data_IF_876881173594
#
_entry.id   IF_876881173594
#
_cell.length_a   1.000
_cell.length_b   1.000
_cell.length_c   1.000
_cell.angle_alpha   90.00
_cell.angle_beta   90.00
_cell.angle_gamma   90.00
#
_symmetry.space_group_name_H-M   'P 1'
#
loop_
_entity.id
_entity.type
_entity.pdbx_description
1 polymer ?
#
# COMPACT_ATOMS: atom_id res chain seq x y z
N UNK A 1 29.38 -29.78 -57.55
CA UNK A 1 29.49 -28.93 -56.08
C UNK A 1 29.03 -28.24 -56.07
N UNK A 2 27.55 -28.06 -55.43
CA UNK A 2 26.09 -27.57 -55.53
C UNK A 2 26.06 -26.94 -53.70
N UNK A 3 26.53 -25.37 -53.32
CA UNK A 3 26.41 -24.71 -52.14
C UNK A 3 25.25 -24.43 -52.06
N UNK A 4 24.26 -24.97 -50.92
CA UNK A 4 22.91 -24.70 -50.28
C UNK A 4 23.27 -23.79 -49.10
N UNK A 5 22.83 -21.97 -49.23
CA UNK A 5 23.09 -21.01 -49.19
C UNK A 5 21.64 -20.58 -48.26
N UNK A 6 22.11 -20.96 -46.34
CA UNK A 6 20.49 -20.64 -45.80
C UNK A 6 20.61 -19.41 -45.12
N UNK A 7 19.11 -18.67 -45.72
CA UNK A 7 19.15 -16.81 -45.56
C UNK A 7 18.77 -17.10 -43.89
N UNK A 8 19.19 -16.64 -42.47
CA UNK A 8 18.66 -16.83 -41.19
C UNK A 8 17.71 -14.87 -41.38
N UNK A 9 16.51 -15.45 -41.21
CA UNK A 9 15.57 -14.18 -41.16
C UNK A 9 15.33 -14.00 -39.86
N UNK A 10 16.07 -13.40 -38.98
CA UNK A 10 16.24 -12.44 -38.32
C UNK A 10 14.94 -11.53 -37.86
N UNK A 11 13.62 -12.11 -36.83
CA UNK A 11 12.75 -11.11 -36.23
C UNK A 11 13.13 -10.32 -35.39
N UNK A 12 13.06 -8.91 -35.76
CA UNK A 12 13.25 -8.03 -35.07
C UNK A 12 11.64 -7.38 -34.11
N UNK A 13 12.15 -8.05 -32.56
CA UNK A 13 10.80 -7.97 -31.99
C UNK A 13 11.15 -6.09 -31.65
N UNK A 14 10.01 -5.31 -31.86
CA UNK A 14 9.97 -4.38 -31.16
C UNK A 14 9.33 -4.37 -29.91
N UNK A 15 10.30 -3.79 -29.17
CA UNK A 15 10.32 -3.11 -27.58
C UNK A 15 9.30 -1.96 -27.43
N UNK A 16 8.23 -2.13 -26.94
CA UNK A 16 7.45 -0.31 -27.19
C UNK A 16 7.72 -0.34 -25.55
N UNK A 17 9.09 0.75 -25.77
CA UNK A 17 9.35 1.30 -24.49
C UNK A 17 8.38 2.78 -23.55
N UNK A 18 7.22 2.24 -23.16
CA UNK A 18 6.53 3.00 -22.43
C UNK A 18 7.32 3.77 -21.63
N UNK A 19 7.45 5.39 -21.68
CA UNK A 19 7.87 5.98 -20.56
C UNK A 19 6.97 6.58 -19.73
N UNK A 20 7.25 6.74 -18.24
CA UNK A 20 6.08 7.29 -17.33
C UNK A 20 6.90 9.12 -17.57
N UNK A 21 5.33 9.81 -17.32
CA UNK A 21 5.25 10.97 -17.37
C UNK A 21 4.06 11.50 -16.76
N UNK A 22 4.57 12.94 -16.66
CA UNK A 22 3.52 14.04 -15.64
C UNK A 22 2.22 14.42 -17.17
N UNK A 23 1.00 14.86 -16.57
CA UNK A 23 0.14 15.18 -17.24
C UNK A 23 0.39 16.57 -17.63
N UNK A 24 0.73 17.65 -18.41
CA UNK A 24 0.78 19.05 -18.26
C UNK A 24 -0.31 19.34 -18.92
N UNK A 25 -1.46 19.08 -19.48
CA UNK A 25 -2.40 19.97 -19.99
C UNK A 25 -3.39 18.99 -19.80
N UNK A 26 -5.01 19.23 -19.82
CA UNK A 26 -6.13 18.50 -19.56
C UNK A 26 -7.24 19.02 -20.29
N UNK A 27 -7.72 18.90 -21.32
CA UNK A 27 -9.01 19.55 -21.52
C UNK A 27 -10.30 18.90 -21.58
N UNK A 28 -11.23 18.95 -21.15
CA UNK A 28 -12.27 18.02 -21.70
C UNK A 28 -13.76 18.69 -22.46
N UNK A 29 -13.53 18.19 -23.51
CA UNK A 29 -14.71 18.92 -24.66
C UNK A 29 -15.90 18.29 -25.39
N UNK A 30 -16.82 18.14 -24.31
CA UNK A 30 -18.01 17.32 -25.10
C UNK A 30 -18.13 16.04 -24.34
N UNK A 31 -17.77 15.09 -25.16
CA UNK A 31 -17.78 13.93 -24.91
C UNK A 31 -16.60 12.96 -24.75
N UNK A 32 -15.25 13.66 -25.05
CA UNK A 32 -14.27 13.53 -25.06
C UNK A 32 -13.17 14.38 -24.34
N UNK A 33 -12.24 13.61 -23.44
CA UNK A 33 -10.97 14.27 -23.19
C UNK A 33 -9.78 14.61 -24.14
N UNK A 34 -9.38 15.28 -24.31
CA UNK A 34 -7.27 15.52 -24.62
C UNK A 34 -6.70 15.67 -23.69
N UNK A 35 -5.19 15.38 -23.74
CA UNK A 35 -4.37 15.99 -22.83
C UNK A 35 -2.74 15.45 -23.32
N UNK A 36 -1.88 16.02 -22.94
CA UNK A 36 -0.64 16.36 -22.92
C UNK A 36 0.37 15.58 -22.03
N UNK A 37 1.19 15.10 -22.37
CA UNK A 37 2.56 14.87 -21.44
C UNK A 37 3.38 15.86 -21.36
N UNK A 38 4.27 16.00 -20.40
CA UNK A 38 5.64 16.58 -20.01
C UNK A 38 6.81 16.07 -21.24
N UNK A 39 6.42 14.75 -21.51
CA UNK A 39 7.24 14.48 -22.32
C UNK A 39 7.23 14.16 -23.80
N UNK A 40 7.37 13.77 -24.81
CA UNK A 40 6.88 13.88 -25.60
C UNK A 40 6.68 12.41 -26.21
N UNK A 41 5.95 11.82 -27.04
CA UNK A 41 5.23 10.41 -27.28
C UNK A 41 6.89 10.04 -28.28
N UNK A 42 7.00 8.80 -27.82
CA UNK A 42 8.38 7.96 -28.16
C UNK A 42 8.16 7.04 -29.30
N UNK A 43 6.60 7.05 -29.84
CA UNK A 43 6.02 6.40 -31.02
C UNK A 43 5.84 7.26 -32.00
N UNK A 44 5.83 6.21 -33.90
CA UNK A 44 5.45 7.12 -34.47
C UNK A 44 3.72 7.26 -34.38
N UNK A 45 3.54 8.34 -34.70
CA UNK A 45 1.55 8.95 -34.76
C UNK A 45 1.28 8.22 -35.70
N UNK A 46 0.05 7.66 -35.69
CA UNK A 46 -0.62 7.22 -36.45
C UNK A 46 -0.61 7.96 -37.93
N UNK A 47 -0.99 7.63 -39.30
CA UNK A 47 -1.18 8.96 -40.43
C UNK A 47 -1.95 9.65 -40.29
N UNK A 48 -3.23 8.86 -39.15
CA UNK A 48 -4.80 10.11 -38.58
C UNK A 48 -4.22 11.21 -38.15
N UNK A 49 -2.92 11.72 -37.28
CA UNK A 49 -2.62 12.55 -36.69
C UNK A 49 -2.27 13.79 -37.31
N UNK A 50 -3.14 15.18 -37.04
CA UNK A 50 -1.82 16.03 -37.65
C UNK A 50 -0.28 16.38 -36.91
N UNK A 51 -0.17 17.34 -37.80
CA UNK A 51 1.00 18.19 -37.58
C UNK A 51 1.21 18.84 -35.87
N UNK A 52 0.01 19.47 -36.02
CA UNK A 52 -0.41 20.32 -34.86
C UNK A 52 -0.70 19.60 -33.12
N UNK A 53 -1.35 18.20 -33.66
CA UNK A 53 -1.33 17.19 -32.30
C UNK A 53 -0.87 16.03 -31.87
N UNK A 54 0.52 15.95 -32.98
CA UNK A 54 1.18 15.07 -32.62
C UNK A 54 2.09 14.78 -31.03
N UNK A 55 1.69 15.29 -29.79
CA UNK A 55 1.41 15.36 -28.96
C UNK A 55 0.39 14.98 -27.83
N UNK A 56 -0.52 15.27 -28.41
CA UNK A 56 -2.01 15.20 -27.61
C UNK A 56 -2.45 13.62 -27.85
N UNK A 57 -3.09 13.72 -26.61
CA UNK A 57 -4.26 12.38 -26.30
C UNK A 57 -5.30 12.43 -26.64
N UNK A 58 -5.95 11.52 -26.53
CA UNK A 58 -7.72 11.56 -27.01
C UNK A 58 -8.21 10.18 -26.24
N UNK A 59 -9.01 10.57 -25.12
CA UNK A 59 -9.81 9.58 -24.44
C UNK A 59 -11.78 9.68 -24.68
N UNK A 60 -12.17 8.83 -25.04
CA UNK A 60 -13.56 8.65 -25.31
C UNK A 60 -14.88 8.39 -24.19
N UNK A 61 -15.09 9.46 -23.83
CA UNK A 61 -15.81 9.08 -22.42
C UNK A 61 -17.59 8.99 -22.59
N UNK A 62 -17.48 8.62 -23.54
CA UNK A 62 -18.60 7.90 -23.70
C UNK A 62 -18.92 6.23 -23.64
N UNK A 63 -17.54 5.79 -23.16
CA UNK A 63 -17.52 4.09 -22.38
C UNK A 63 -17.08 4.07 -20.72
N UNK A 64 -17.80 2.96 -20.23
CA UNK A 64 -17.16 2.79 -18.69
C UNK A 64 -15.57 3.12 -18.71
N UNK A 65 -15.00 2.59 -19.35
CA UNK A 65 -13.59 2.39 -19.63
C UNK A 65 -12.99 3.74 -19.67
N UNK A 66 -13.32 4.67 -20.74
CA UNK A 66 -12.94 6.05 -20.81
C UNK A 66 -13.34 6.67 -19.56
N UNK A 67 -14.31 6.57 -19.25
CA UNK A 67 -14.41 7.17 -17.62
C UNK A 67 -14.05 6.79 -16.56
N UNK A 68 -13.70 5.73 -16.47
CA UNK A 68 -12.29 5.13 -15.77
C UNK A 68 -10.80 5.65 -15.70
N UNK A 69 -10.78 5.81 -17.06
CA UNK A 69 -9.11 6.38 -17.53
C UNK A 69 -9.50 7.69 -17.02
N UNK A 70 -9.90 8.54 -17.68
CA UNK A 70 -10.54 10.00 -16.85
C UNK A 70 -10.16 10.19 -15.74
N UNK A 71 -10.66 9.16 -14.75
CA UNK A 71 -11.20 9.18 -13.10
C UNK A 71 -9.39 9.36 -12.67
N UNK A 72 -8.88 8.22 -13.40
CA UNK A 72 -7.77 7.67 -13.26
C UNK A 72 -6.19 9.22 -13.33
N UNK A 73 -6.72 9.70 -14.52
CA UNK A 73 -6.27 10.95 -14.90
C UNK A 73 -6.23 11.93 -13.79
N UNK A 74 -7.34 12.27 -14.04
CA UNK A 74 -7.68 13.57 -12.69
C UNK A 74 -6.88 13.01 -11.53
N UNK A 75 -7.38 11.91 -11.04
CA UNK A 75 -6.31 11.56 -9.71
C UNK A 75 -4.94 11.83 -10.07
N UNK A 76 -4.12 11.32 -11.08
CA UNK A 76 -2.46 11.49 -11.19
C UNK A 76 -2.17 13.28 -11.44
N UNK A 77 -3.13 14.16 -12.30
CA UNK A 77 -2.88 15.51 -12.02
C UNK A 77 -3.08 16.30 -10.76
N UNK A 78 -3.88 15.79 -10.01
CA UNK A 78 -4.25 16.08 -8.62
C UNK A 78 -3.43 15.80 -8.05
N UNK A 79 -2.29 14.75 -8.00
CA UNK A 79 -1.27 14.19 -7.06
C UNK A 79 0.06 14.29 -7.85
N UNK A 80 0.31 15.52 -8.79
CA UNK A 80 1.43 15.07 -9.80
C UNK A 80 2.04 13.82 -9.99
N UNK A 81 1.28 13.38 -10.03
CA UNK A 81 1.78 11.75 -10.60
C UNK A 81 2.19 11.46 -11.85
N UNK A 82 3.28 10.57 -12.34
CA UNK A 82 3.68 9.98 -13.43
C UNK A 82 2.23 8.73 -13.86
N UNK A 83 2.25 8.77 -15.59
CA UNK A 83 1.31 7.87 -15.91
C UNK A 83 2.11 7.05 -16.83
N UNK A 84 2.25 6.08 -17.56
CA UNK A 84 2.26 5.42 -18.89
C UNK A 84 0.59 5.33 -19.48
N UNK A 85 1.17 5.73 -20.88
CA UNK A 85 0.10 5.65 -22.00
C UNK A 85 0.53 4.29 -22.60
N UNK A 86 -0.47 3.80 -22.98
CA UNK A 86 -0.48 3.46 -23.87
C UNK A 86 -1.54 3.67 -25.89
N UNK A 87 -1.11 3.89 -26.51
CA UNK A 87 -1.39 4.09 -27.91
C UNK A 87 -2.38 3.21 -28.37
N UNK A 88 -3.72 3.44 -28.73
CA UNK A 88 -4.76 2.58 -29.62
C UNK A 88 -3.69 2.30 -30.84
N UNK A 89 -2.94 3.23 -31.53
CA UNK A 89 -2.85 3.79 -32.78
C UNK A 89 -3.77 3.89 -33.64
N UNK A 90 -4.83 4.70 -33.77
CA UNK A 90 -6.40 5.29 -34.16
C UNK A 90 -6.45 6.54 -33.61
N UNK A 91 -7.75 7.42 -34.10
CA UNK A 91 -7.99 8.48 -34.71
C UNK A 91 -9.47 8.56 -34.38
N UNK A 92 -10.15 7.70 -33.71
CA UNK A 92 -11.97 7.52 -33.90
C UNK A 92 -12.44 8.28 -32.56
N UNK A 93 -11.70 8.81 -31.71
CA UNK A 93 -12.36 9.51 -30.37
C UNK A 93 -12.47 10.84 -30.94
N UNK A 94 -11.72 11.51 -31.59
CA UNK A 94 -11.58 12.68 -31.85
C UNK A 94 -10.60 12.78 -33.49
N UNK A 95 -11.39 13.46 -34.39
CA UNK A 95 -10.16 13.87 -35.70
C UNK A 95 -8.56 14.02 -35.26
N UNK A 96 -7.74 13.53 -36.02
CA UNK A 96 -6.43 14.36 -35.74
C UNK A 96 -5.64 14.21 -34.46
N UNK A 97 -6.75 13.48 -33.65
CA UNK A 97 -6.20 13.18 -32.23
C UNK A 97 -5.93 11.48 -32.21
N UNK A 98 -5.19 11.06 -31.41
CA UNK A 98 -4.51 9.91 -31.10
C UNK A 98 -5.25 9.11 -30.25
N UNK A 99 -5.63 7.89 -29.95
CA UNK A 99 -6.95 7.91 -29.34
C UNK A 99 -5.68 6.91 -27.93
N UNK A 100 -6.16 6.99 -26.92
CA UNK A 100 -5.72 6.01 -25.75
C UNK A 100 -6.03 4.58 -25.94
N UNK A 101 -5.12 4.00 -25.31
CA UNK A 101 -5.74 2.61 -25.62
C UNK A 101 -6.20 2.33 -24.23
N UNK A 102 -4.56 2.31 -23.12
CA UNK A 102 -4.71 2.31 -21.59
C UNK A 102 -3.85 3.34 -21.07
N UNK A 103 -4.12 3.82 -19.66
CA UNK A 103 -3.51 4.44 -18.82
C UNK A 103 -2.88 3.51 -17.99
N UNK A 104 -1.90 3.39 -16.89
CA UNK A 104 -1.41 2.84 -15.67
C UNK A 104 -0.34 4.62 -15.09
N UNK A 105 -0.69 4.00 -13.89
CA UNK A 105 -0.22 5.15 -12.74
C UNK A 105 1.11 4.20 -12.22
N UNK A 106 2.34 4.71 -12.91
CA UNK A 106 3.27 3.96 -12.01
C UNK A 106 2.93 4.18 -10.41
N UNK A 107 2.90 3.44 -9.42
CA UNK A 107 2.88 3.17 -8.16
C UNK A 107 4.73 3.46 -7.93
N UNK A 108 5.10 4.07 -7.84
CA UNK A 108 6.38 4.23 -7.73
C UNK A 108 6.47 3.33 -5.90
N UNK A 109 6.26 2.47 -5.77
CA UNK A 109 6.81 1.28 -4.69
C UNK A 109 8.50 0.94 -4.84
N UNK A 110 9.70 1.70 -5.59
CA UNK A 110 10.64 1.69 -5.47
C UNK A 110 11.50 2.56 -5.82
N UNK A 111 10.95 4.17 -6.31
CA UNK A 111 11.42 5.18 -6.35
C UNK A 111 12.21 5.60 -4.73
N UNK A 112 13.10 5.54 -4.50
CA UNK A 112 13.37 6.44 -3.39
C UNK A 112 13.17 8.22 -3.36
N UNK A 113 12.11 8.52 -2.48
CA UNK A 113 11.80 9.97 -3.10
C UNK A 113 13.28 10.82 -3.43
N UNK A 114 12.68 12.13 -3.91
CA UNK A 114 14.16 12.77 -4.52
C UNK A 114 14.34 13.51 -3.19
N UNK A 115 13.47 13.76 -2.47
CA UNK A 115 13.80 14.11 -0.95
C UNK A 115 14.32 13.00 0.36
N UNK A 116 14.48 11.84 -0.05
CA UNK A 116 14.20 10.77 0.67
C UNK A 116 12.84 10.52 1.47
N UNK A 117 12.53 9.00 2.00
CA UNK A 117 11.39 9.17 2.93
C UNK A 117 11.62 9.47 4.12
N UNK A 118 10.41 10.32 4.57
CA UNK A 118 10.87 10.31 6.21
C UNK A 118 9.94 9.66 6.66
N UNK A 119 9.79 9.41 8.39
CA UNK A 119 9.18 8.59 9.11
C UNK A 119 8.55 10.03 10.10
N UNK A 120 7.11 9.90 10.26
CA UNK A 120 6.41 11.08 11.06
C UNK A 120 5.72 9.80 12.15
N UNK A 121 5.00 10.77 13.31
CA UNK A 121 4.62 10.10 14.34
C UNK A 121 3.12 9.80 13.73
N UNK A 122 2.43 9.29 14.28
CA UNK A 122 0.82 8.93 14.28
C UNK A 122 -0.01 9.37 13.60
N UNK A 123 0.15 10.58 14.32
CA UNK A 123 -0.68 12.00 13.75
C UNK A 123 -0.38 12.67 12.33
N UNK A 124 1.09 11.68 11.52
CA UNK A 124 1.07 12.39 10.01
C UNK A 124 1.83 13.61 9.99
N UNK A 125 1.61 14.72 11.02
CA UNK A 125 2.64 15.79 10.89
C UNK A 125 3.98 15.90 11.54
N UNK A 126 4.32 15.11 12.68
CA UNK A 126 5.44 15.27 13.62
C UNK A 126 6.82 14.33 12.66
N UNK A 127 7.07 14.95 12.28
CA UNK A 127 8.60 14.49 11.76
C UNK A 127 9.60 13.83 12.66
N UNK A 128 9.50 12.57 12.87
CA UNK A 128 10.55 11.26 13.12
C UNK A 128 12.05 11.82 13.06
N UNK A 129 12.16 11.22 11.75
CA UNK A 129 13.36 11.43 11.16
C UNK A 129 13.41 10.84 9.61
N UNK A 130 14.81 11.16 8.93
CA UNK A 130 14.49 10.79 7.74
C UNK A 130 15.12 9.33 7.37
N UNK A 131 14.28 8.20 6.66
CA UNK A 131 14.66 6.92 6.42
C UNK A 131 15.47 6.73 5.47
N UNK A 132 16.78 6.21 5.84
CA UNK A 132 17.79 5.61 5.39
C UNK A 132 17.66 4.30 4.60
N UNK A 133 17.15 3.10 4.90
CA UNK A 133 17.28 2.52 4.40
C UNK A 133 15.60 1.25 5.21
N UNK A 134 15.04 0.46 4.27
CA UNK A 134 14.27 -0.45 4.82
C UNK A 134 14.34 -1.77 4.37
N UNK A 135 13.80 -2.65 5.03
CA UNK A 135 13.86 -4.47 4.78
C UNK A 135 12.17 -4.50 5.22
N UNK A 136 12.28 -6.20 5.38
CA UNK A 136 11.06 -6.70 5.46
C UNK A 136 10.79 -6.86 6.55
N UNK A 137 11.32 -6.31 8.12
CA UNK A 137 11.24 -6.10 9.29
C UNK A 137 11.04 -4.64 9.72
N UNK A 138 11.31 -3.55 8.99
CA UNK A 138 11.34 -2.30 9.26
C UNK A 138 11.82 -1.10 8.40
N UNK A 139 12.20 -0.40 8.66
CA UNK A 139 12.85 1.12 8.65
C UNK A 139 13.72 1.19 9.49
N UNK A 140 15.02 1.84 9.06
CA UNK A 140 15.84 2.85 9.60
C UNK A 140 16.31 3.99 9.48
N UNK A 141 16.11 4.89 10.34
CA UNK A 141 16.03 6.36 9.78
C UNK A 141 17.26 7.08 11.02
N UNK A 142 17.41 8.39 10.40
CA UNK A 142 18.17 9.08 11.45
C UNK A 142 17.53 10.12 11.76
N UNK A 143 17.30 10.31 12.93
CA UNK A 143 16.20 10.95 14.10
C UNK A 143 16.35 12.32 14.21
N UNK A 144 15.97 13.10 14.25
CA UNK A 144 15.62 14.41 13.78
C UNK A 144 16.22 15.59 15.42
N UNK A 145 16.27 14.67 16.45
CA UNK A 145 16.77 15.25 17.76
C UNK A 145 18.49 15.48 17.59
N UNK A 146 18.96 15.74 16.38
CA UNK A 146 20.45 16.20 16.27
C UNK A 146 21.32 14.14 16.61
N UNK A 147 20.70 13.41 17.04
CA UNK A 147 21.74 11.71 17.13
C UNK A 147 21.88 11.36 15.58
N UNK A 148 23.43 11.28 15.03
CA UNK A 148 23.87 10.60 14.15
C UNK A 148 23.51 9.28 14.38
N UNK A 149 23.05 8.25 15.16
CA UNK A 149 22.81 6.74 14.97
C UNK A 149 21.65 6.54 14.67
N UNK A 150 21.26 5.73 13.48
CA UNK A 150 20.76 5.42 12.78
C UNK A 150 19.62 5.01 14.35
N UNK A 151 18.22 4.94 14.45
CA UNK A 151 17.63 4.22 14.81
C UNK A 151 16.40 3.46 13.58
N UNK A 152 15.96 2.09 14.35
CA UNK A 152 15.31 1.09 13.62
C UNK A 152 13.90 1.06 14.12
N UNK A 153 12.69 1.45 13.09
CA UNK A 153 11.13 1.42 13.14
C UNK A 153 10.59 -0.02 12.83
N UNK A 154 10.15 -0.93 13.40
CA UNK A 154 9.68 -1.95 13.21
C UNK A 154 8.08 -2.18 13.30
N UNK A 155 7.22 -1.47 12.36
CA UNK A 155 5.70 -1.58 12.38
C UNK A 155 5.06 -2.97 13.21
N UNK A 156 4.86 -3.28 14.14
CA UNK A 156 3.95 -4.32 14.83
C UNK A 156 2.50 -3.85 14.71
N UNK A 157 1.88 -4.63 13.01
CA UNK A 157 0.54 -4.26 13.48
C UNK A 157 -0.18 -5.95 13.18
N UNK A 158 -1.11 -5.77 13.46
CA UNK A 158 -1.91 -7.28 13.62
C UNK A 158 -2.99 -6.33 12.73
N UNK A 159 -3.59 -7.25 11.56
CA UNK A 159 -4.89 -7.04 10.83
C UNK A 159 -6.37 -7.52 11.56
N UNK A 160 -5.75 -8.50 12.42
CA UNK A 160 -6.85 -9.01 13.24
C UNK A 160 -6.66 -9.68 14.51
N UNK A 161 -7.69 -9.94 15.35
CA UNK A 161 -7.26 -10.44 16.92
C UNK A 161 -6.94 -11.98 16.56
N UNK A 162 -6.57 -12.39 15.47
CA UNK A 162 -6.78 -13.87 15.79
C UNK A 162 -5.67 -14.13 16.56
N UNK A 163 -5.86 -15.38 16.99
CA UNK A 163 -5.09 -16.10 18.07
C UNK A 163 -5.41 -15.17 19.67
N UNK A 164 -5.69 -14.11 19.66
CA UNK A 164 -5.87 -13.70 21.29
C UNK A 164 -7.60 -14.63 22.07
N UNK A 165 -7.13 -14.52 23.26
CA UNK A 165 -8.13 -15.43 23.69
C UNK A 165 -8.98 -14.87 25.10
N UNK A 166 -10.35 -15.16 24.98
CA UNK A 166 -11.52 -14.79 25.53
C UNK A 166 -12.37 -15.36 26.57
N UNK A 167 -12.73 -14.90 28.04
CA UNK A 167 -13.34 -15.55 28.90
C UNK A 167 -15.52 -15.55 28.43
N UNK A 168 -15.65 -14.63 27.22
CA UNK A 168 -16.89 -14.24 26.65
C UNK A 168 -16.93 -15.62 25.17
N UNK A 169 -17.90 -15.65 25.11
CA UNK A 169 -18.69 -16.59 23.71
C UNK A 169 -18.66 -15.71 22.84
N UNK A 170 -18.51 -14.64 22.76
CA UNK A 170 -18.62 -13.45 21.77
C UNK A 170 -17.34 -12.81 21.20
N UNK A 171 -16.30 -13.48 21.97
CA UNK A 171 -14.65 -12.97 21.89
C UNK A 171 -15.17 -11.08 21.95
N UNK A 172 -15.82 -9.94 22.70
CA UNK A 172 -15.88 -8.75 22.99
C UNK A 172 -15.43 -8.65 24.48
N UNK A 173 -15.14 -9.06 25.01
CA UNK A 173 -14.34 -8.97 26.25
C UNK A 173 -12.93 -8.35 26.36
N UNK A 174 -12.53 -8.21 27.34
CA UNK A 174 -10.81 -7.79 27.19
C UNK A 174 -10.15 -9.02 26.82
N UNK A 175 -9.10 -9.20 25.79
CA UNK A 175 -8.82 -10.21 25.33
C UNK A 175 -7.13 -10.72 25.95
N UNK A 176 -6.94 -11.72 25.90
CA UNK A 176 -5.61 -12.53 26.43
C UNK A 176 -5.20 -12.55 25.89
N UNK A 177 -3.70 -12.87 25.40
CA UNK A 177 -2.69 -13.02 24.77
C UNK A 177 -1.93 -14.10 25.81
N UNK A 178 -1.76 -16.07 25.04
CA UNK A 178 -0.65 -16.31 25.43
C UNK A 178 0.86 -15.72 24.84
N UNK A 179 1.37 -16.02 26.15
CA UNK A 179 2.83 -15.47 26.35
C UNK A 179 3.90 -16.42 25.15
N UNK A 180 4.53 -16.59 24.29
CA UNK A 180 5.35 -16.74 23.83
C UNK A 180 7.09 -16.61 23.64
N UNK A 181 7.24 -15.02 23.38
CA UNK A 181 8.16 -14.46 23.39
C UNK A 181 7.69 -13.23 23.73
N UNK A 182 8.41 -11.82 24.07
CA UNK A 182 8.54 -10.47 24.46
C UNK A 182 7.89 -9.91 24.63
N UNK A 183 7.68 -8.84 25.86
CA UNK A 183 6.68 -7.82 25.54
C UNK A 183 6.72 -6.66 24.69
N UNK A 184 5.88 -7.21 23.44
CA UNK A 184 6.22 -5.94 22.48
C UNK A 184 4.56 -5.07 21.97
N UNK A 185 4.32 -3.79 21.94
CA UNK A 185 3.05 -2.82 22.01
C UNK A 185 3.19 -3.20 19.99
N UNK A 186 1.93 -4.04 19.77
CA UNK A 186 0.99 -4.47 19.01
C UNK A 186 -0.23 -3.53 18.69
N UNK A 187 0.21 -2.95 17.40
CA UNK A 187 -1.35 -2.27 16.87
C UNK A 187 -2.30 -2.94 15.77
N UNK A 188 -3.64 -3.23 16.76
CA UNK A 188 -4.41 -4.31 16.45
C UNK A 188 -5.49 -3.12 15.32
N UNK A 189 -5.83 -3.56 14.42
CA UNK A 189 -6.73 -2.57 13.24
C UNK A 189 -7.89 -2.86 14.00
N UNK A 190 -8.28 -4.24 14.30
CA UNK A 190 -9.77 -4.10 14.59
C UNK A 190 -10.39 -3.28 16.30
N UNK A 191 -9.04 -3.05 16.41
CA UNK A 191 -9.21 -2.16 18.03
C UNK A 191 -8.99 -0.92 17.73
N UNK A 192 -8.65 -0.51 16.52
CA UNK A 192 -8.08 0.65 16.39
C UNK A 192 -7.33 1.14 17.47
N UNK A 193 -5.85 0.39 17.85
CA UNK A 193 -5.19 0.88 19.09
C UNK A 193 -4.16 -0.07 19.20
N UNK A 194 -3.09 0.40 19.97
CA UNK A 194 -1.99 -0.34 20.35
C UNK A 194 -2.38 -1.18 21.82
N UNK A 195 -2.11 -2.49 21.58
CA UNK A 195 -2.32 -3.21 23.25
C UNK A 195 -0.92 -3.45 23.40
N UNK A 196 -1.14 -3.90 24.70
CA UNK A 196 0.43 -4.63 25.45
C UNK A 196 0.03 -4.97 26.41
N UNK A 197 0.76 -6.40 27.06
CA UNK A 197 0.47 -6.63 28.49
C UNK A 197 0.06 -6.28 29.61
N UNK A 198 -0.97 -6.39 30.52
CA UNK A 198 -1.42 -5.77 31.53
C UNK A 198 -0.28 -6.28 32.86
N UNK A 199 -0.32 -5.65 33.70
CA UNK A 199 0.71 -5.97 34.81
C UNK A 199 0.18 -7.20 35.40
N UNK A 200 1.43 -8.16 35.42
CA UNK A 200 0.82 -9.42 35.44
C UNK A 200 1.27 -9.74 37.04
N UNK A 201 1.58 -8.74 37.80
CA UNK A 201 1.70 -9.03 39.31
C UNK A 201 0.36 -8.91 39.73
N UNK A 202 -0.62 -8.47 39.25
CA UNK A 202 -2.03 -8.01 39.46
C UNK A 202 -2.93 -9.76 39.19
N UNK A 203 -3.38 -10.49 39.94
CA UNK A 203 -4.44 -11.61 39.87
C UNK A 203 -5.59 -11.54 38.66
N UNK A 204 -6.27 -10.27 38.70
CA UNK A 204 -7.34 -10.19 37.51
C UNK A 204 -6.18 -10.45 35.89
N UNK A 205 -5.33 -9.94 35.72
CA UNK A 205 -4.79 -9.96 34.78
C UNK A 205 -3.94 -11.11 34.43
N UNK A 206 -4.22 -12.38 35.01
CA UNK A 206 -3.78 -13.68 34.70
C UNK A 206 -4.67 -14.74 34.02
N UNK A 207 -5.07 -15.10 33.03
CA UNK A 207 -6.25 -15.94 32.56
C UNK A 207 -6.65 -16.95 33.87
N UNK A 208 -5.15 -17.62 34.27
CA UNK A 208 -5.27 -18.92 34.75
C UNK A 208 -5.91 -18.27 36.37
N UNK A 209 -6.18 -17.22 36.85
CA UNK A 209 -6.49 -17.04 37.90
C UNK A 209 -8.32 -17.27 37.94
N UNK A 210 -8.94 -17.42 36.69
CA UNK A 210 -10.04 -17.11 36.27
C UNK A 210 -10.44 -19.00 36.41
N UNK A 211 -9.88 -19.80 36.70
CA UNK A 211 -10.33 -21.20 37.04
C UNK A 211 -10.45 -21.84 36.11
N UNK A 212 -11.74 -22.50 36.59
CA UNK A 212 -12.69 -23.49 35.64
C UNK A 212 -13.71 -22.64 34.22
N UNK A 213 -13.33 -21.35 34.05
CA UNK A 213 -13.82 -20.44 33.13
C UNK A 213 -14.10 -21.10 31.94
N UNK A 214 -14.68 -21.24 30.76
CA UNK A 214 -14.46 -21.09 29.37
C UNK A 214 -13.72 -20.75 29.16
N UNK A 215 -12.34 -20.94 27.76
CA UNK A 215 -12.18 -19.86 26.93
C UNK A 215 -12.28 -20.31 25.88
N UNK A 216 -12.77 -18.89 24.82
CA UNK A 216 -12.91 -18.55 23.47
C UNK A 216 -11.85 -18.08 22.90
N UNK A 217 -11.62 -18.83 21.58
CA UNK A 217 -10.50 -18.15 20.95
C UNK A 217 -11.21 -17.19 19.55
N UNK A 218 -10.48 -15.67 19.23
CA UNK A 218 -10.82 -15.59 17.82
C UNK A 218 -9.55 -16.20 16.75
N UNK A 219 -10.45 -16.74 16.11
CA UNK A 219 -9.94 -17.31 15.03
C UNK A 219 -9.94 -16.40 13.26
N UNK A 220 -10.05 -15.34 13.87
CA UNK A 220 -10.55 -14.22 12.83
C UNK A 220 -11.04 -14.85 11.23
N UNK A 221 -11.33 -14.03 10.45
CA UNK A 221 -12.42 -14.39 9.51
C UNK A 221 -13.92 -14.56 9.61
N UNK A 222 -13.98 -15.92 8.84
CA UNK A 222 -15.54 -16.55 8.94
C UNK A 222 -15.50 -17.43 10.00
N UNK A 223 -14.48 -18.25 10.87
CA UNK A 223 -14.58 -18.82 11.77
C UNK A 223 -14.78 -18.31 13.22
N UNK A 224 -14.57 -16.79 13.11
CA UNK A 224 -14.87 -16.09 14.69
C UNK A 224 -14.61 -16.79 15.70
N UNK A 225 -15.48 -16.37 17.05
CA UNK A 225 -15.16 -16.92 18.20
C UNK A 225 -15.55 -18.32 18.59
N UNK A 226 -14.77 -18.81 18.73
CA UNK A 226 -14.85 -20.47 19.19
C UNK A 226 -14.36 -20.84 20.64
N UNK A 227 -15.14 -21.79 20.78
CA UNK A 227 -14.99 -22.60 22.86
C UNK A 227 -13.33 -23.51 22.23
N UNK A 228 -12.50 -23.17 23.40
CA UNK A 228 -11.45 -24.00 23.37
C UNK A 228 -11.70 -24.99 24.10
N UNK A 229 -10.81 -26.01 24.23
CA UNK A 229 -11.04 -27.38 25.11
C UNK A 229 -10.40 -27.34 26.51
N UNK A 230 -9.53 -25.97 26.71
CA UNK A 230 -9.10 -26.00 28.35
C UNK A 230 -10.03 -25.43 28.40
N UNK A 231 -9.46 -25.06 29.92
CA UNK A 231 -10.51 -23.86 30.78
C UNK A 231 -9.03 -22.97 31.11
N UNK A 232 -9.79 -21.79 31.70
CA UNK A 232 -8.89 -20.72 32.20
C UNK A 232 -7.32 -21.20 33.11
N UNK A 233 -7.69 -21.97 33.86
CA UNK A 233 -6.35 -22.47 34.24
C UNK A 233 -5.33 -22.81 34.23
N UNK A 234 -5.68 -23.70 32.56
CA UNK A 234 -4.48 -24.22 31.94
C UNK A 234 -3.97 -23.19 31.20
N UNK A 235 -3.72 -22.12 30.97
CA UNK A 235 -3.24 -20.88 30.55
C UNK A 235 -2.82 -20.23 31.19
N UNK A 236 -1.40 -20.47 31.97
CA UNK A 236 -0.54 -20.23 32.85
C UNK A 236 -0.36 -19.42 32.28
N UNK A 237 0.15 -18.96 31.11
CA UNK A 237 1.46 -17.46 30.24
C UNK A 237 0.34 -16.93 29.58
N UNK A 238 -1.68 -16.84 29.70
CA UNK A 238 -1.74 -16.12 28.89
C UNK A 238 -2.47 -14.28 30.00
N UNK A 239 -2.19 -13.50 29.29
CA UNK A 239 -2.50 -12.24 30.17
C UNK A 239 -3.19 -11.24 29.57
N UNK A 240 -4.02 -10.36 30.12
CA UNK A 240 -4.81 -9.46 29.89
C UNK A 240 -3.90 -8.82 28.66
N UNK A 241 -4.66 -8.40 27.50
CA UNK A 241 -4.15 -6.89 27.04
C UNK A 241 -4.38 -5.77 27.33
N UNK A 242 -4.31 -4.82 27.45
CA UNK A 242 -4.55 -3.18 27.84
C UNK A 242 -4.17 -2.69 26.57
N UNK A 243 -4.91 -1.75 26.27
CA UNK A 243 -4.62 -0.38 25.60
C UNK A 243 -3.15 0.56 26.02
N UNK A 244 -2.70 0.94 25.05
CA UNK A 244 -1.43 1.69 25.34
C UNK A 244 -0.98 2.39 24.06
N UNK A 245 0.09 3.71 24.22
CA UNK A 245 0.51 4.10 23.10
C UNK A 245 1.88 3.65 22.79
N UNK A 246 2.63 3.68 21.40
CA UNK A 246 3.87 3.68 21.06
C UNK A 246 4.68 4.67 21.40
N UNK A 247 5.75 4.06 22.02
CA UNK A 247 6.35 5.50 22.73
C UNK A 247 6.94 6.34 21.46
N UNK A 248 7.43 5.74 20.51
CA UNK A 248 7.93 6.75 19.11
C UNK A 248 6.81 7.02 18.33
N UNK A 249 5.42 6.51 18.43
CA UNK A 249 4.28 7.20 17.31
C UNK A 249 2.95 7.41 17.85
N UNK A 250 3.29 7.08 19.12
CA UNK A 250 1.84 7.64 19.85
C UNK A 250 0.67 6.86 19.78
N UNK A 251 -0.38 7.31 19.61
CA UNK A 251 -1.35 6.25 19.25
C UNK A 251 -1.80 5.10 18.19
N UNK A 252 -1.06 5.46 17.37
CA UNK A 252 -1.30 5.24 15.54
C UNK A 252 -0.53 4.66 15.08
N UNK A 253 0.47 4.26 14.11
CA UNK A 253 1.44 3.49 13.57
C UNK A 253 2.28 4.37 12.95
N UNK A 254 3.09 4.76 13.42
CA UNK A 254 3.95 5.35 12.48
C UNK A 254 3.71 5.83 10.85
N UNK A 255 3.87 7.14 10.28
CA UNK A 255 3.81 7.44 8.92
C UNK A 255 5.08 7.37 8.25
N UNK A 256 4.70 6.85 7.10
CA UNK A 256 6.21 7.25 5.84
C UNK A 256 5.64 7.57 4.90
N UNK A 257 6.33 9.03 4.68
CA UNK A 257 6.17 9.80 3.49
C UNK A 257 6.81 10.46 3.25
#
# INVERSE_FOLDING_TARGET
MRFLTITLIGFFTAHFASAAATVSELNVQGETATFTLSSPKTHTPPSCVSESNQNKWAINLNSLQGQAMYSLLVTAVSKEQAISVESALRCESLADVEQVKSISLSMNSSAPPSEGAWLYKGDGITKLGKVISYNNFGYAYTPNNGTQTPLFYAPSIATSGAGLLYLDSECKTEPFLERHTYNYVVFYQQFNSYLTIANTSITENRMHDYGNAPVYKDWGGQTGCVKESALAYQFSTAYKLVKTEHDLCGKTPCWIK
#
